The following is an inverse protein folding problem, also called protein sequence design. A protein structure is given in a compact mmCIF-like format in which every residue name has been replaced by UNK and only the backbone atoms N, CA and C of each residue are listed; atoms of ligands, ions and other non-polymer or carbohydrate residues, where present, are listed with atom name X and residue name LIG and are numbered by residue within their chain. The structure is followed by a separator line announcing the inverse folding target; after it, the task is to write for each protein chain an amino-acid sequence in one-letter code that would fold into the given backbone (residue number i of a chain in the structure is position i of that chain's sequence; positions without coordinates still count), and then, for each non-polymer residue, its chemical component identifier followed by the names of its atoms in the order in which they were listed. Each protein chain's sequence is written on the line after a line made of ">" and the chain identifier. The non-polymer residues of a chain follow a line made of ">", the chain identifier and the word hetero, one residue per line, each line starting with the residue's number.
data_IF_337745749219
#
_entry.id   IF_337745749219
#
_cell.length_a   1.000
_cell.length_b   1.000
_cell.length_c   1.000
_cell.angle_alpha   90.00
_cell.angle_beta   90.00
_cell.angle_gamma   90.00
#
_symmetry.space_group_name_H-M   'P 1'
#
loop_
_entity.id
_entity.type
_entity.pdbx_description
1 polymer ?
#
# COMPACT_ATOMS: atom_id res chain seq x y z
N UNK A 1 15.84 3.23 9.84
CA UNK A 1 16.39 3.73 8.29
C UNK A 1 15.74 2.75 7.08
N UNK A 2 16.62 1.56 7.21
CA UNK A 2 16.28 0.08 6.47
C UNK A 2 14.83 -0.56 6.61
N UNK A 3 14.36 -0.75 7.97
CA UNK A 3 13.02 -1.38 7.97
C UNK A 3 12.23 -0.60 7.50
N UNK A 4 12.07 0.80 7.83
CA UNK A 4 11.28 1.98 7.44
C UNK A 4 11.19 1.87 5.18
N UNK A 5 12.35 1.59 5.21
CA UNK A 5 12.35 1.58 3.63
C UNK A 5 11.75 0.43 3.21
N UNK A 6 11.65 -0.56 3.76
CA UNK A 6 11.52 -2.00 3.37
C UNK A 6 9.84 -2.00 3.59
N UNK A 7 8.86 -1.43 4.79
CA UNK A 7 7.76 -0.92 4.97
C UNK A 7 6.96 -0.23 4.32
N UNK A 8 7.64 0.85 3.34
CA UNK A 8 6.95 1.30 2.65
C UNK A 8 7.21 0.79 1.16
N UNK A 9 8.37 0.15 0.71
CA UNK A 9 8.12 -0.55 -0.30
C UNK A 9 7.49 -1.66 -0.34
N UNK A 10 7.51 -2.56 0.69
CA UNK A 10 5.81 -3.22 0.43
C UNK A 10 4.52 -2.73 0.87
N UNK A 11 4.40 -1.58 1.35
CA UNK A 11 3.06 -0.77 1.00
C UNK A 11 2.93 -0.62 -0.10
N UNK A 12 3.44 0.10 -1.09
CA UNK A 12 3.59 1.01 -1.96
C UNK A 12 3.14 -0.80 -3.32
N UNK A 13 3.65 -1.93 -2.99
CA UNK A 13 3.36 -2.88 -3.67
C UNK A 13 1.41 -3.17 -3.43
N UNK A 14 1.53 -3.91 -2.19
CA UNK A 14 0.06 -4.08 -1.44
C UNK A 14 -0.81 -2.48 -1.86
N UNK A 15 -0.60 -1.55 -2.13
CA UNK A 15 -1.59 -0.49 -2.87
C UNK A 15 -1.71 -0.93 -4.35
N UNK A 16 -0.20 -0.80 -4.86
CA UNK A 16 -0.23 -1.19 -6.48
C UNK A 16 -1.22 -2.42 -6.70
N UNK A 17 -1.33 -3.86 -5.41
CA UNK A 17 -2.43 -4.69 -5.44
C UNK A 17 -3.70 -4.56 -5.83
N UNK A 18 -4.13 -3.69 -4.34
CA UNK A 18 -5.52 -2.69 -4.22
C UNK A 18 -5.84 -2.02 -5.67
N UNK A 19 -5.06 -1.49 -6.21
CA UNK A 19 -5.66 -0.66 -7.40
C UNK A 19 -6.20 -1.25 -8.87
N UNK A 20 -7.31 -1.26 -9.35
CA UNK A 20 -8.02 -1.73 -9.96
C UNK A 20 -9.05 -2.95 -8.72
N UNK A 21 -8.90 -3.33 -7.92
CA UNK A 21 -9.80 -4.35 -7.40
C UNK A 21 -11.25 -3.73 -7.33
N UNK A 22 -11.40 -2.23 -6.93
CA UNK A 22 -12.56 -1.77 -6.93
C UNK A 22 -13.55 -1.78 -8.33
N UNK A 23 -12.93 -1.85 -9.33
CA UNK A 23 -13.28 -1.94 -10.73
C UNK A 23 -13.28 -3.13 -11.07
N UNK A 24 -13.04 -4.20 -10.74
CA UNK A 24 -13.26 -5.56 -10.69
C UNK A 24 -14.96 -6.49 -9.74
N UNK A 25 -14.84 -5.42 -8.71
CA UNK A 25 -15.93 -5.63 -8.54
C UNK A 25 -16.93 -4.86 -8.44
N UNK A 26 -16.96 -3.92 -9.18
CA UNK A 26 -18.08 -2.81 -9.95
C UNK A 26 -18.27 -3.54 -11.05
N UNK A 27 -17.82 -4.09 -12.14
CA UNK A 27 -17.65 -4.63 -13.35
C UNK A 27 -18.15 -6.59 -12.87
N UNK A 28 -17.88 -6.84 -12.01
CA UNK A 28 -18.52 -8.09 -11.66
C UNK A 28 -19.75 -8.04 -10.80
N UNK A 29 -20.18 -7.40 -9.96
CA UNK A 29 -21.49 -6.84 -9.86
C UNK A 29 -22.42 -6.40 -11.02
N UNK A 30 -21.78 -5.78 -11.75
CA UNK A 30 -22.61 -5.22 -13.11
C UNK A 30 -23.39 -6.76 -14.10
N UNK A 31 -22.48 -7.41 -14.19
CA UNK A 31 -22.65 -8.65 -15.00
C UNK A 31 -23.40 -9.69 -13.86
N UNK A 32 -23.51 -9.44 -12.89
CA UNK A 32 -24.63 -9.83 -11.55
C UNK A 32 -25.98 -9.49 -12.53
N UNK A 33 -25.67 -7.71 -12.17
CA UNK A 33 -27.27 -7.02 -13.01
C UNK A 33 -27.93 -7.17 -14.21
N UNK A 34 -26.44 -7.60 -14.78
CA UNK A 34 -26.76 -7.15 -16.35
C UNK A 34 -27.31 -8.63 -16.68
N UNK A 35 -27.07 -9.66 -16.15
CA UNK A 35 -27.18 -10.77 -16.81
C UNK A 35 -29.46 -11.06 -16.24
N UNK A 36 -29.56 -10.53 -15.34
CA UNK A 36 -30.59 -10.63 -14.82
C UNK A 36 -31.53 -9.45 -15.55
N UNK A 37 -31.37 -8.34 -16.03
CA UNK A 37 -32.08 -7.81 -17.43
C UNK A 37 -31.84 -8.26 -18.69
N UNK A 38 -30.72 -9.07 -19.25
CA UNK A 38 -30.67 -9.61 -20.25
C UNK A 38 -31.96 -11.12 -20.70
N UNK A 39 -31.95 -11.75 -19.17
CA UNK A 39 -32.95 -12.94 -18.96
C UNK A 39 -34.40 -12.27 -19.08
N UNK A 40 -34.80 -10.98 -18.40
CA UNK A 40 -36.13 -10.45 -18.15
C UNK A 40 -36.62 -9.88 -19.59
N UNK A 41 -35.61 -9.89 -20.18
CA UNK A 41 -35.93 -8.65 -21.71
C UNK A 41 -35.92 -10.40 -23.04
N UNK A 42 -35.45 -10.98 -22.77
CA UNK A 42 -35.29 -12.45 -23.56
C UNK A 42 -37.17 -12.79 -23.47
N UNK A 43 -37.69 -12.97 -21.90
CA UNK A 43 -39.05 -13.49 -21.79
C UNK A 43 -39.82 -12.67 -21.98
N UNK A 44 -39.41 -11.70 -21.65
CA UNK A 44 -40.77 -10.67 -22.53
C UNK A 44 -40.43 -10.15 -24.11
N UNK A 45 -39.93 -10.98 -24.89
CA UNK A 45 -39.55 -11.32 -26.59
C UNK A 45 -38.96 -10.25 -27.02
N UNK A 46 -38.02 -9.77 -25.78
CA UNK A 46 -37.50 -8.57 -26.79
C UNK A 46 -35.68 -9.37 -26.77
N UNK A 47 -35.37 -9.17 -28.10
CA UNK A 47 -33.89 -10.00 -28.48
C UNK A 47 -32.59 -9.35 -27.89
N UNK A 48 -31.09 -9.53 -27.23
CA UNK A 48 -30.84 -8.38 -26.27
C UNK A 48 -29.50 -8.73 -26.73
N UNK A 49 -28.80 -9.33 -28.27
CA UNK A 49 -27.38 -10.40 -28.33
C UNK A 49 -26.33 -9.04 -27.93
N UNK A 50 -26.90 -7.54 -28.41
CA UNK A 50 -25.45 -6.91 -27.87
C UNK A 50 -25.47 -7.00 -26.63
N UNK A 51 -26.16 -6.99 -25.62
CA UNK A 51 -26.43 -6.96 -23.95
C UNK A 51 -25.44 -8.43 -23.67
N UNK A 52 -25.93 -9.20 -24.47
CA UNK A 52 -25.12 -11.14 -24.14
C UNK A 52 -23.55 -10.97 -24.76
N UNK A 53 -23.07 -10.37 -25.73
CA UNK A 53 -21.80 -9.79 -26.08
C UNK A 53 -21.14 -9.08 -25.28
N UNK A 54 -21.85 -7.92 -24.59
CA UNK A 54 -21.23 -7.24 -23.78
C UNK A 54 -20.92 -8.40 -22.46
N UNK A 55 -21.52 -8.98 -22.08
CA UNK A 55 -20.98 -9.89 -20.68
C UNK A 55 -20.41 -10.55 -20.84
N UNK A 56 -20.32 -11.09 -22.33
CA UNK A 56 -19.57 -12.28 -22.69
C UNK A 56 -18.25 -11.31 -22.56
N UNK A 57 -17.70 -9.90 -23.18
CA UNK A 57 -16.63 -9.53 -22.89
C UNK A 57 -16.20 -9.13 -22.12
N UNK A 58 -17.03 -8.50 -20.57
CA UNK A 58 -16.60 -8.37 -19.51
C UNK A 58 -16.01 -9.67 -18.53
N UNK A 59 -16.79 -10.91 -18.94
CA UNK A 59 -16.06 -11.84 -18.21
C UNK A 59 -14.69 -12.73 -18.63
N UNK A 60 -14.92 -12.31 -19.92
CA UNK A 60 -13.68 -12.25 -20.68
C UNK A 60 -12.39 -11.61 -20.02
N UNK A 61 -12.88 -10.21 -20.00
CA UNK A 61 -11.76 -9.57 -19.15
C UNK A 61 -11.75 -9.65 -17.59
N UNK A 62 -12.83 -10.19 -16.99
CA UNK A 62 -12.45 -10.37 -16.04
C UNK A 62 -11.39 -11.86 -15.61
N UNK A 63 -11.43 -12.56 -16.29
CA UNK A 63 -10.79 -13.87 -16.34
C UNK A 63 -8.98 -13.77 -16.96
N UNK A 64 -9.27 -12.90 -17.76
CA UNK A 64 -7.48 -12.57 -18.44
C UNK A 64 -6.84 -10.99 -17.91
N UNK A 65 -7.41 -10.43 -17.78
CA UNK A 65 -6.80 -8.88 -17.00
C UNK A 65 -6.44 -8.05 -17.41
N UNK A 66 -6.80 -8.28 -19.05
CA UNK A 66 -5.61 -7.73 -20.77
C UNK A 66 -6.94 -7.14 -21.48
N UNK A 67 -8.38 -7.25 -21.08
CA UNK A 67 -9.07 -7.19 -22.18
C UNK A 67 -9.16 -5.37 -22.07
N UNK A 68 -10.72 -5.02 -22.88
CA UNK A 68 -11.08 -3.80 -23.22
C UNK A 68 -11.58 -2.78 -21.45
N UNK A 69 -11.75 -3.34 -20.87
CA UNK A 69 -12.66 -2.75 -19.56
C UNK A 69 -11.16 -2.68 -18.58
N UNK A 70 -9.77 -2.52 -19.23
CA UNK A 70 -8.65 -2.56 -18.51
C UNK A 70 -9.04 -3.34 -16.89
N UNK A 71 -9.20 -4.44 -16.66
CA UNK A 71 -9.87 -5.31 -15.26
C UNK A 71 -8.10 -5.12 -14.81
N UNK A 72 -8.18 -5.73 -14.18
CA UNK A 72 -7.08 -6.45 -13.11
C UNK A 72 -7.14 -7.87 -13.43
N UNK A 73 -6.35 -9.20 -12.88
CA UNK A 73 -6.44 -10.10 -13.27
C UNK A 73 -6.36 -10.70 -11.14
N UNK A 74 -7.25 -10.76 -11.07
CA UNK A 74 -7.41 -11.00 -9.31
C UNK A 74 -6.22 -12.24 -8.82
N UNK A 75 -5.43 -12.73 -8.15
CA UNK A 75 -4.36 -13.71 -7.56
C UNK A 75 -5.11 -14.22 -6.75
N UNK A 76 -6.25 -14.07 -6.54
CA UNK A 76 -6.94 -15.00 -5.36
C UNK A 76 -7.56 -16.16 -5.93
N UNK A 77 -7.09 -17.19 -5.63
CA UNK A 77 -7.81 -18.39 -6.00
C UNK A 77 -9.10 -19.06 -5.51
N UNK A 78 -9.54 -18.38 -4.62
CA UNK A 78 -11.13 -18.13 -4.27
C UNK A 78 -11.91 -17.74 -5.27
N UNK A 79 -11.49 -16.66 -5.48
CA UNK A 79 -12.14 -15.58 -6.63
C UNK A 79 -11.96 -16.15 -8.24
N UNK A 80 -10.97 -16.87 -8.35
CA UNK A 80 -10.86 -17.37 -9.37
C UNK A 80 -11.56 -19.04 -9.56
N UNK A 81 -11.62 -19.23 -8.79
CA UNK A 81 -12.57 -20.61 -8.68
C UNK A 81 -14.20 -20.35 -9.42
N UNK A 82 -14.44 -19.02 -8.26
CA UNK A 82 -15.93 -19.06 -8.28
C UNK A 82 -16.44 -18.04 -9.96
N UNK A 83 -15.20 -17.14 -10.27
CA UNK A 83 -15.10 -16.80 -11.63
C UNK A 83 -15.35 -18.32 -12.56
N UNK A 84 -14.86 -18.97 -12.96
CA UNK A 84 -14.74 -19.83 -13.40
C UNK A 84 -15.97 -21.17 -13.73
N UNK A 85 -16.39 -21.36 -12.40
CA UNK A 85 -17.68 -21.95 -12.04
C UNK A 85 -18.89 -21.03 -12.96
N UNK A 86 -18.60 -19.46 -12.17
CA UNK A 86 -19.65 -18.23 -13.05
C UNK A 86 -19.80 -18.29 -14.54
N UNK A 87 -18.34 -18.26 -15.14
CA UNK A 87 -18.16 -18.66 -16.16
C UNK A 87 -18.82 -19.65 -17.09
N UNK A 88 -18.51 -21.07 -16.84
CA UNK A 88 -19.10 -22.06 -17.60
C UNK A 88 -20.54 -22.45 -17.04
N UNK A 89 -20.80 -21.61 -15.95
CA UNK A 89 -22.63 -21.49 -16.42
C UNK A 89 -23.10 -20.69 -17.01
N UNK A 90 -22.56 -19.85 -17.28
CA UNK A 90 -23.21 -18.70 -18.24
C UNK A 90 -23.23 -19.14 -19.44
N UNK A 91 -21.90 -19.84 -20.18
CA UNK A 91 -22.17 -20.56 -21.48
C UNK A 91 -23.70 -21.46 -21.93
N UNK A 92 -23.86 -22.22 -20.70
CA UNK A 92 -24.83 -23.03 -20.13
C UNK A 92 -26.59 -21.98 -20.19
N UNK A 93 -26.10 -20.75 -19.93
CA UNK A 93 -27.27 -20.16 -19.77
C UNK A 93 -27.63 -19.50 -20.94
N UNK A 94 -26.90 -19.25 -21.54
CA UNK A 94 -26.55 -18.70 -23.02
C UNK A 94 -27.20 -20.07 -24.49
N UNK A 95 -27.12 -21.20 -23.67
CA UNK A 95 -27.35 -22.21 -24.79
C UNK A 95 -29.09 -22.40 -24.35
N UNK A 96 -29.41 -21.96 -23.16
CA UNK A 96 -30.81 -21.98 -22.84
C UNK A 96 -31.72 -20.86 -23.41
N UNK A 97 -31.33 -19.71 -23.45
CA UNK A 97 -31.65 -18.64 -24.29
C UNK A 97 -31.99 -19.41 -25.31
N UNK A 98 -30.84 -19.65 -26.63
CA UNK A 98 -31.14 -19.78 -27.74
C UNK A 98 -32.01 -20.95 -28.05
N UNK A 99 -31.97 -21.76 -26.69
CA UNK A 99 -33.03 -22.96 -27.39
C UNK A 99 -34.90 -22.51 -26.73
N UNK A 100 -34.42 -21.37 -25.90
CA UNK A 100 -35.64 -20.98 -25.51
C UNK A 100 -36.58 -19.85 -26.75
N UNK A 101 -35.68 -19.44 -27.67
CA UNK A 101 -35.89 -18.93 -28.60
C UNK A 101 -36.26 -19.22 -29.69
N UNK A 102 -36.06 -21.02 -29.97
CA UNK A 102 -36.27 -21.65 -30.75
C UNK A 102 -38.00 -22.20 -30.40
N UNK A 103 -38.24 -22.79 -29.01
CA UNK A 103 -39.21 -23.71 -28.21
C UNK A 103 -40.40 -22.80 -28.09
N UNK A 104 -40.04 -21.72 -27.70
CA UNK A 104 -41.12 -20.59 -26.99
C UNK A 104 -40.35 -20.48 -25.20
N UNK A 105 -40.45 -19.58 -24.78
CA UNK A 105 -40.50 -19.33 -23.04
C UNK A 105 -41.33 -20.51 -21.93
N UNK A 106 -42.79 -20.82 -22.29
CA UNK A 106 -43.69 -21.38 -21.36
C UNK A 106 -42.98 -22.83 -20.42
N UNK A 107 -41.85 -22.99 -21.54
CA UNK A 107 -41.58 -24.29 -20.70
C UNK A 107 -40.01 -24.67 -20.73
N UNK A 108 -39.49 -23.48 -20.21
CA UNK A 108 -37.98 -23.11 -19.95
C UNK A 108 -37.48 -23.23 -19.19
N UNK A 109 -36.39 -23.71 -18.72
CA UNK A 109 -35.56 -22.99 -17.19
C UNK A 109 -34.81 -21.94 -17.47
N UNK A 110 -34.87 -20.89 -18.49
CA UNK A 110 -34.24 -19.75 -17.99
C UNK A 110 -34.26 -18.88 -16.60
N UNK A 111 -35.52 -19.46 -16.28
CA UNK A 111 -35.94 -18.00 -14.92
C UNK A 111 -34.89 -18.91 -13.96
N UNK A 112 -35.21 -20.20 -13.31
CA UNK A 112 -34.34 -20.88 -12.59
C UNK A 112 -32.85 -20.73 -12.80
N UNK A 113 -32.59 -21.31 -13.72
CA UNK A 113 -31.13 -20.87 -14.51
C UNK A 113 -30.68 -19.71 -13.76
N UNK A 114 -31.49 -18.35 -14.48
CA UNK A 114 -31.01 -17.00 -13.97
C UNK A 114 -30.32 -16.81 -12.35
N UNK A 115 -31.63 -17.23 -11.57
CA UNK A 115 -31.51 -17.42 -10.01
C UNK A 115 -30.18 -18.43 -9.88
N UNK A 116 -30.11 -19.34 -10.20
CA UNK A 116 -28.48 -20.09 -9.79
C UNK A 116 -27.50 -18.84 -10.50
N UNK A 117 -27.83 -18.78 -11.23
CA UNK A 117 -26.29 -17.80 -11.99
C UNK A 117 -26.48 -16.52 -11.27
N UNK A 118 -27.29 -16.03 -10.50
CA UNK A 118 -27.24 -14.76 -9.66
C UNK A 118 -26.64 -14.81 -8.06
N UNK A 119 -26.91 -15.98 -7.89
CA UNK A 119 -26.52 -16.82 -6.72
C UNK A 119 -24.91 -17.24 -6.71
N UNK A 120 -24.15 -17.23 -8.06
CA UNK A 120 -22.62 -17.43 -8.23
C UNK A 120 -22.31 -16.66 -8.61
N UNK A 121 -22.60 -15.23 -9.14
CA UNK A 121 -22.47 -14.07 -9.54
C UNK A 121 -22.46 -12.97 -8.58
N UNK A 122 -23.13 -13.47 -7.60
CA UNK A 122 -22.86 -12.51 -6.02
C UNK A 122 -21.76 -13.88 -5.20
N UNK A 123 -21.30 -14.98 -5.08
CA UNK A 123 -20.47 -15.08 -4.58
C UNK A 123 -19.22 -14.38 -5.22
N UNK A 124 -19.24 -14.86 -6.93
CA UNK A 124 -17.91 -14.25 -7.66
C UNK A 124 -17.80 -12.77 -6.69
N UNK A 125 -18.59 -11.39 -6.38
CA UNK A 125 -18.65 -10.81 -6.17
C UNK A 125 -17.87 -10.66 -4.90
N UNK A 126 -18.56 -11.18 -4.06
CA UNK A 126 -17.99 -11.63 -2.33
C UNK A 126 -16.29 -11.69 -2.26
N UNK A 127 -16.51 -12.49 -3.45
CA UNK A 127 -14.97 -12.97 -3.24
C UNK A 127 -14.12 -12.21 -3.57
N UNK A 128 -14.42 -11.03 -4.32
CA UNK A 128 -13.43 -9.74 -4.81
C UNK A 128 -13.37 -8.92 -3.41
N UNK A 129 -14.68 -8.83 -2.93
CA UNK A 129 -14.46 -8.30 -1.56
C UNK A 129 -13.50 -8.44 -0.54
N UNK A 130 -13.89 -9.67 0.05
CA UNK A 130 -12.82 -10.48 0.35
C UNK A 130 -11.61 -10.25 0.17
N UNK A 131 -11.14 -10.26 -1.42
CA UNK A 131 -9.75 -10.00 -1.62
C UNK A 131 -9.09 -8.68 -1.33
N UNK A 132 -10.30 -7.80 -1.31
CA UNK A 132 -9.95 -6.21 -1.41
C UNK A 132 -9.80 -5.95 -0.05
N UNK A 133 -10.79 -6.61 1.21
CA UNK A 133 -10.60 -6.19 2.65
C UNK A 133 -9.14 -7.61 3.15
N UNK A 134 -8.87 -8.35 2.40
CA UNK A 134 -7.39 -8.89 2.91
C UNK A 134 -6.10 -8.08 2.23
N UNK A 135 -6.05 -7.29 1.10
CA UNK A 135 -5.52 -6.25 1.07
C UNK A 135 -5.03 -5.22 1.81
N UNK A 136 -6.48 -4.55 1.88
CA UNK A 136 -6.64 -3.42 2.90
C UNK A 136 -6.27 -3.32 4.51
N UNK A 137 -6.60 -4.82 4.90
CA UNK A 137 -5.74 -5.31 6.35
C UNK A 137 -4.16 -5.59 6.56
N UNK A 138 -3.43 -6.08 5.06
CA UNK A 138 -1.76 -5.97 5.23
C UNK A 138 -2.00 -4.19 5.25
N UNK A 139 -2.04 -3.75 4.38
CA UNK A 139 -1.68 -2.43 4.20
C UNK A 139 -1.98 -1.67 5.23
N UNK A 140 -2.72 -1.86 6.45
CA UNK A 140 -3.40 -0.63 7.89
C UNK A 140 -2.18 -1.54 8.55
N UNK A 141 -1.72 -3.17 8.41
CA UNK A 141 -1.16 -3.96 9.25
C UNK A 141 0.89 -3.04 9.03
N UNK A 142 1.41 -2.73 7.67
CA UNK A 142 2.26 -1.96 7.31
C UNK A 142 2.37 -0.94 7.82
N UNK A 143 1.25 -0.15 7.94
CA UNK A 143 1.04 1.23 8.72
C UNK A 143 1.23 1.44 9.94
N UNK A 144 0.73 1.13 10.61
CA UNK A 144 1.02 0.63 12.15
C UNK A 144 2.38 0.28 12.55
N UNK A 145 2.96 -0.28 11.83
CA UNK A 145 4.69 -0.66 11.76
C UNK A 145 5.06 0.08 11.53
N UNK A 146 5.00 1.09 10.43
CA UNK A 146 5.64 1.99 9.94
C UNK A 146 5.67 3.78 11.21
N UNK A 147 4.54 3.42 11.25
CA UNK A 147 4.20 4.79 12.88
C UNK A 147 5.03 4.22 13.80
N UNK A 148 5.14 3.15 14.44
CA UNK A 148 6.26 2.26 15.44
C UNK A 148 7.48 2.89 15.25
N UNK A 149 7.82 2.51 14.07
CA UNK A 149 9.40 2.46 13.61
C UNK A 149 9.71 3.70 13.51
N UNK A 150 8.61 4.63 12.92
CA UNK A 150 8.93 6.23 12.83
C UNK A 150 9.09 7.06 14.30
N UNK A 151 8.23 6.46 15.61
CA UNK A 151 8.16 6.71 16.74
C UNK A 151 9.41 6.24 17.25
N UNK A 152 9.90 5.10 17.46
CA UNK A 152 11.31 4.46 17.64
C UNK A 152 12.59 5.35 17.30
N UNK A 153 12.67 5.57 16.06
CA UNK A 153 13.79 6.62 15.56
C UNK A 153 13.82 8.54 16.12
N UNK A 154 12.35 8.59 16.14
CA UNK A 154 12.39 9.98 16.82
C UNK A 154 12.97 9.56 18.24
N UNK A 155 12.50 8.86 19.33
CA UNK A 155 12.89 8.73 20.44
C UNK A 155 14.73 8.33 20.84
N UNK A 156 14.87 7.58 19.65
CA UNK A 156 16.31 7.16 19.15
C UNK A 156 17.11 8.73 19.06
N UNK A 157 16.79 9.57 18.33
CA UNK A 157 17.79 11.16 17.79
C UNK A 157 17.64 11.80 19.06
N UNK A 158 16.36 11.78 19.93
CA UNK A 158 15.96 12.45 21.24
C UNK A 158 17.14 12.18 21.86
N UNK A 159 17.57 10.95 22.48
CA UNK A 159 18.48 10.15 23.03
C UNK A 159 20.15 10.57 23.30
N UNK A 160 20.00 10.50 21.64
CA UNK A 160 21.44 11.01 20.66
C UNK A 160 21.81 11.91 21.10
N UNK A 161 21.14 13.27 20.50
CA UNK A 161 20.94 14.56 20.91
C UNK A 161 21.22 15.47 22.51
N UNK A 162 20.31 14.49 23.32
CA UNK A 162 20.47 14.50 24.69
C UNK A 162 21.79 14.11 25.08
N UNK A 163 22.16 13.00 24.22
CA UNK A 163 23.93 12.49 24.99
C UNK A 163 25.13 13.71 24.42
N UNK A 164 24.82 13.97 23.29
CA UNK A 164 25.35 14.69 22.44
C UNK A 164 26.11 16.14 23.45
N UNK A 165 25.08 16.93 23.65
CA UNK A 165 24.78 18.31 24.09
C UNK A 165 25.65 17.80 25.91
N UNK A 166 25.32 16.70 26.83
CA UNK A 166 25.73 16.54 27.46
C UNK A 166 27.31 16.28 27.60
N UNK A 167 27.71 15.66 26.58
CA UNK A 167 29.05 15.52 26.31
C UNK A 167 29.88 16.97 25.97
N UNK A 168 29.26 17.62 25.35
CA UNK A 168 29.96 19.21 24.71
C UNK A 168 29.75 19.76 26.10
N UNK A 169 28.96 19.52 26.74
CA UNK A 169 29.18 20.75 28.27
C UNK A 169 29.94 20.16 28.74
N UNK A 170 30.36 19.00 28.91
CA UNK A 170 31.48 18.17 29.59
C UNK A 170 32.77 18.81 29.35
N UNK A 171 32.95 18.42 27.62
CA UNK A 171 34.21 18.81 26.49
C UNK A 171 34.73 20.04 27.10
N UNK A 172 33.68 21.45 27.26
CA UNK A 172 33.65 22.92 27.53
C UNK A 172 34.12 22.98 28.68
N UNK A 173 33.48 21.98 30.14
CA UNK A 173 34.48 22.38 31.32
C UNK A 173 35.27 21.64 31.48
N UNK A 174 35.97 20.48 30.52
CA UNK A 174 37.67 20.14 30.77
C UNK A 174 37.95 20.79 30.05
N UNK A 175 37.86 21.62 29.27
CA UNK A 175 38.75 23.10 28.14
C UNK A 175 38.89 23.81 29.28
N UNK A 176 38.21 24.14 29.68
CA UNK A 176 37.88 25.30 31.12
C UNK A 176 39.24 24.66 31.83
N UNK A 177 39.27 23.77 33.18
CA UNK A 177 39.92 23.31 33.86
C UNK A 177 41.11 22.94 33.29
N UNK A 178 41.43 22.61 31.84
CA UNK A 178 42.83 22.14 31.29
C UNK A 178 43.17 24.04 30.95
N UNK A 179 42.90 24.90 30.49
CA UNK A 179 43.43 26.36 29.97
C UNK A 179 43.35 27.24 31.05
N UNK A 180 42.22 27.46 32.57
CA UNK A 180 41.94 28.49 33.23
C UNK A 180 42.50 27.79 34.33
N UNK A 181 43.17 28.46 35.45
CA UNK A 181 43.67 28.27 36.95
C UNK A 181 42.38 28.48 37.29
N UNK A 182 41.85 27.35 38.75
CA UNK A 182 40.65 27.71 39.59
C UNK A 182 40.61 28.47 40.22
N UNK A 183 41.96 29.12 41.19
CA UNK A 183 41.93 30.17 41.86
C UNK A 183 41.87 31.27 41.33
N UNK A 184 42.74 31.59 40.25
CA UNK A 184 42.83 33.17 39.54
C UNK A 184 42.08 33.49 38.84
N UNK A 185 41.42 32.77 38.04
CA UNK A 185 40.53 32.88 36.86
C UNK A 185 41.41 33.50 35.63
N UNK A 186 42.53 33.45 35.60
CA UNK A 186 43.76 33.17 34.73
C UNK A 186 44.09 31.98 33.81
N UNK A 187 44.59 31.81 32.76
CA UNK A 187 45.35 31.10 31.99
C UNK A 187 46.54 30.34 32.84
N UNK A 188 45.84 29.33 32.19
CA UNK A 188 47.43 28.13 33.56
C UNK A 188 48.52 28.28 32.57
N UNK A 189 49.43 27.76 33.41
CA UNK A 189 50.70 27.15 32.80
C UNK A 189 50.87 26.73 31.50
N UNK A 190 49.72 25.46 31.21
CA UNK A 190 50.01 24.84 30.04
C UNK A 190 49.08 25.75 28.79
N UNK A 191 48.25 26.47 29.38
CA UNK A 191 47.62 27.86 28.54
C UNK A 191 48.69 28.46 27.76
N UNK A 192 49.79 29.41 28.94
CA UNK A 192 50.72 29.85 28.34
C UNK A 192 51.70 29.17 27.58
N UNK A 193 52.14 27.78 27.66
CA UNK A 193 53.37 27.12 27.53
C UNK A 193 52.56 26.72 25.75
N UNK A 194 51.75 26.96 25.86
CA UNK A 194 50.68 26.28 24.12
C UNK A 194 50.98 27.41 23.41
N UNK A 195 50.86 28.76 23.98
CA UNK A 195 50.76 30.24 23.40
C UNK A 195 51.81 30.81 22.63
N UNK A 196 53.28 30.42 23.66
CA UNK A 196 54.50 30.92 23.29
C UNK A 196 55.34 29.69 22.84
N UNK A 197 54.39 28.85 22.13
CA UNK A 197 54.67 27.39 21.11
C UNK A 197 54.48 27.64 19.94
N UNK A 198 53.73 28.59 19.94
CA UNK A 198 52.37 29.06 18.57
C UNK A 198 53.40 30.33 17.75
N UNK A 199 54.10 29.87 17.17
CA UNK A 199 54.76 31.16 16.65
C UNK A 199 54.29 32.24 15.05
N UNK A 200 52.86 31.64 14.87
CA UNK A 200 52.24 32.71 14.53
C UNK A 200 51.14 33.48 15.22
N UNK A 201 51.12 33.42 16.65
CA UNK A 201 50.58 34.51 17.62
C UNK A 201 51.69 35.30 17.46
N UNK A 202 53.01 35.02 17.94
CA UNK A 202 54.28 35.36 18.47
C UNK A 202 54.92 36.13 17.31
N UNK A 203 54.24 36.98 16.40
CA UNK A 203 54.71 37.54 14.83
C UNK A 203 55.15 38.81 14.87
N UNK A 204 55.01 39.90 15.90
CA UNK A 204 55.01 40.86 16.61
C UNK A 204 56.36 40.85 17.88
N UNK A 205 56.73 41.46 17.88
CA UNK A 205 57.72 42.16 19.25
C UNK A 205 56.79 42.36 20.39
N UNK A 206 56.92 40.75 21.26
CA UNK A 206 56.03 40.49 22.37
C UNK A 206 57.16 40.98 23.19
N UNK A 207 56.44 41.16 24.55
CA UNK A 207 57.23 41.42 26.09
C UNK A 207 56.82 40.86 26.77
N UNK A 208 57.53 39.46 27.43
CA UNK A 208 56.98 39.13 28.46
C UNK A 208 57.28 39.40 29.80
N UNK A 209 56.21 39.64 30.43
CA UNK A 209 56.76 40.36 32.21
C UNK A 209 56.40 39.54 33.14
N UNK A 210 57.25 38.45 34.03
CA UNK A 210 56.65 37.61 34.99
C UNK A 210 56.98 38.96 36.36
N UNK A 211 55.39 38.95 37.12
CA UNK A 211 55.67 39.32 38.49
C UNK A 211 55.69 37.70 39.49
N UNK A 212 56.42 37.92 40.46
CA UNK A 212 56.90 37.34 41.52
C UNK A 212 56.22 37.71 42.63
#
# INVERSE_FOLDING_TARGET
>A
MLILVILVALMMVEIGNLKGTARVINYAGLVRGATQRAVKLEITGTRNDELIAYLDDILSDLTSGDGHYELVKLKDAAYQERLDIQSAYWERLKAEVAAARQRGYENTQIVAMSETYFEMADETVSAAEHYSEKIAMKIRTIEILSALDMLCLVILIMLQTAMALKMARKNQLLEQKAYIDIHTGLPNKGSCEELLNNREILREPTACVIFD
#
